data_IF_374089289664
#
_entry.id   IF_374089289664
#
_cell.length_a   1.000
_cell.length_b   1.000
_cell.length_c   1.000
_cell.angle_alpha   90.00
_cell.angle_beta   90.00
_cell.angle_gamma   90.00
#
_symmetry.space_group_name_H-M   'P 1'
#
loop_
_entity.id
_entity.type
_entity.pdbx_description
1 polymer ?
#
# COMPACT_ATOMS: atom_id res chain seq x y z
N UNK A 1 -9.81 26.55 8.73
CA UNK A 1 -9.87 27.29 7.06
C UNK A 1 -11.12 26.21 6.71
N UNK A 2 -10.90 24.39 7.70
CA UNK A 2 -11.75 23.64 6.62
C UNK A 2 -12.05 23.00 8.36
N UNK A 3 -12.48 23.55 8.96
CA UNK A 3 -13.39 22.81 10.22
C UNK A 3 -14.42 22.50 10.10
N UNK A 4 -15.55 23.18 9.36
CA UNK A 4 -16.88 22.81 8.81
C UNK A 4 -17.09 22.10 7.03
N UNK A 5 -15.72 21.62 6.23
CA UNK A 5 -16.08 21.31 5.39
C UNK A 5 -16.22 20.17 5.36
N UNK A 6 -17.49 19.49 4.49
CA UNK A 6 -18.15 17.87 4.78
C UNK A 6 -18.41 17.87 3.70
N UNK A 7 -17.09 16.06 3.30
CA UNK A 7 -16.92 15.82 2.22
C UNK A 7 -18.37 15.48 1.86
N UNK A 8 -18.60 16.01 0.14
CA UNK A 8 -20.00 15.86 -0.43
C UNK A 8 -20.40 14.01 -0.91
N UNK A 9 -19.34 13.14 -0.29
CA UNK A 9 -19.51 12.10 -0.50
C UNK A 9 -19.21 11.03 0.61
N UNK A 10 -19.54 11.72 1.64
CA UNK A 10 -19.55 11.39 3.12
C UNK A 10 -21.19 11.08 3.49
N UNK A 11 -21.74 9.92 3.93
CA UNK A 11 -22.70 9.61 4.58
C UNK A 11 -22.68 9.30 6.31
N UNK A 12 -23.72 9.17 6.74
CA UNK A 12 -23.45 8.50 8.35
C UNK A 12 -22.91 7.49 8.76
N UNK A 13 -22.71 6.89 7.85
CA UNK A 13 -22.38 5.81 8.29
C UNK A 13 -20.64 5.47 8.43
N UNK A 14 -20.03 6.27 7.12
CA UNK A 14 -18.48 6.59 6.73
C UNK A 14 -18.23 7.72 8.03
N UNK A 15 -19.00 8.43 8.38
CA UNK A 15 -18.88 9.37 9.65
C UNK A 15 -18.46 8.16 10.77
N UNK A 16 -19.57 7.22 11.14
CA UNK A 16 -19.24 6.29 12.70
C UNK A 16 -18.17 6.08 11.99
N UNK A 17 -17.40 5.10 10.78
CA UNK A 17 -16.60 4.62 10.90
C UNK A 17 -15.20 5.68 10.47
N UNK A 18 -15.39 6.71 10.49
CA UNK A 18 -14.08 7.63 10.86
C UNK A 18 -13.93 7.75 11.82
N UNK A 19 -14.99 7.91 12.96
CA UNK A 19 -15.03 8.16 14.03
C UNK A 19 -14.61 6.72 15.16
N UNK A 20 -14.40 5.78 14.75
CA UNK A 20 -13.94 4.37 15.43
C UNK A 20 -12.47 4.02 14.61
N UNK A 21 -12.18 4.59 13.62
CA UNK A 21 -10.86 4.73 12.79
C UNK A 21 -10.12 5.46 13.31
N UNK A 22 -10.58 6.71 14.25
CA UNK A 22 -9.87 7.97 14.63
C UNK A 22 -9.48 7.53 16.33
N UNK A 23 -10.16 7.05 16.88
CA UNK A 23 -10.58 6.21 18.02
C UNK A 23 -9.36 5.45 18.10
N UNK A 24 -9.66 4.40 17.50
CA UNK A 24 -8.42 3.18 17.58
C UNK A 24 -7.02 3.34 16.54
N UNK A 25 -6.70 4.25 15.71
CA UNK A 25 -5.56 5.20 15.73
C UNK A 25 -4.61 5.63 16.99
N UNK A 26 -5.32 6.84 17.53
CA UNK A 26 -5.53 7.49 18.96
C UNK A 26 -4.57 6.64 19.77
N UNK A 27 -5.29 5.12 20.11
CA UNK A 27 -5.40 4.85 21.23
C UNK A 27 -3.88 3.11 20.95
N UNK A 28 -4.02 2.87 19.60
CA UNK A 28 -2.95 1.96 19.21
C UNK A 28 -1.88 2.00 18.24
N UNK A 29 -1.64 2.97 17.73
CA UNK A 29 -0.86 3.50 16.71
C UNK A 29 -0.12 4.50 16.53
N UNK A 30 -0.82 5.88 17.44
CA UNK A 30 -0.03 7.09 18.01
C UNK A 30 1.30 6.91 18.69
N UNK A 31 0.68 6.10 19.50
CA UNK A 31 1.79 5.86 21.13
C UNK A 31 2.88 5.25 20.45
N UNK A 32 2.90 4.48 18.98
CA UNK A 32 3.90 3.70 19.17
C UNK A 32 5.31 4.47 17.56
N UNK A 33 4.57 5.33 17.18
CA UNK A 33 5.08 5.52 15.85
C UNK A 33 6.55 6.21 16.02
N UNK A 34 6.59 6.85 17.52
CA UNK A 34 8.10 7.36 17.45
C UNK A 34 9.24 6.00 17.16
N UNK A 35 8.69 4.90 18.07
CA UNK A 35 9.34 3.26 18.24
C UNK A 35 9.35 2.54 16.84
N UNK A 36 8.04 2.46 16.66
CA UNK A 36 8.16 2.36 14.71
C UNK A 36 9.01 2.96 13.68
N UNK A 37 9.18 4.55 13.68
CA UNK A 37 10.14 4.93 12.72
C UNK A 37 11.67 4.81 13.19
N UNK A 38 12.37 4.43 14.96
CA UNK A 38 13.57 3.91 14.82
C UNK A 38 13.67 2.67 14.44
N UNK A 39 12.46 1.56 14.43
CA UNK A 39 13.14 0.76 14.12
C UNK A 39 12.76 -0.10 12.49
N UNK A 40 12.29 1.12 11.83
CA UNK A 40 12.08 0.86 10.13
C UNK A 40 10.95 0.14 9.80
N UNK A 41 10.18 -0.35 10.96
CA UNK A 41 8.99 -1.15 10.75
C UNK A 41 7.32 -1.04 11.86
N UNK A 42 6.96 -1.40 10.78
CA UNK A 42 5.16 -1.35 12.10
C UNK A 42 5.44 -2.90 13.16
N UNK A 43 4.84 -2.90 13.97
CA UNK A 43 5.01 -4.00 14.54
C UNK A 43 3.70 -5.05 14.03
N UNK A 44 4.27 -6.75 13.99
CA UNK A 44 3.24 -7.49 13.53
C UNK A 44 1.72 -7.45 14.15
N UNK A 45 2.11 -7.14 15.73
CA UNK A 45 0.85 -7.44 16.92
C UNK A 45 -0.42 -6.00 16.18
N UNK A 46 0.59 -5.15 15.60
CA UNK A 46 -0.35 -3.80 15.16
C UNK A 46 -1.49 -4.48 13.83
N UNK A 47 -0.67 -5.16 12.70
CA UNK A 47 -1.70 -5.83 12.11
C UNK A 47 -2.90 -7.02 12.53
N UNK A 48 -2.68 -7.40 13.39
CA UNK A 48 -3.45 -8.13 13.83
C UNK A 48 -4.66 -7.64 14.52
N UNK A 49 -4.17 -6.48 15.52
CA UNK A 49 -5.07 -5.16 16.07
C UNK A 49 -6.20 -5.03 14.64
N UNK A 50 -5.56 -3.82 13.76
CA UNK A 50 -6.16 -3.50 12.74
C UNK A 50 -6.90 -4.50 11.87
N UNK A 51 -6.97 -5.94 11.98
CA UNK A 51 -7.56 -7.22 11.45
C UNK A 51 -8.70 -7.40 12.54
N UNK A 52 -8.47 -7.28 14.01
CA UNK A 52 -9.51 -7.82 14.67
C UNK A 52 -10.59 -6.45 14.86
N UNK A 53 -9.92 -5.23 14.55
CA UNK A 53 -10.87 -3.86 14.57
C UNK A 53 -11.73 -3.45 13.06
N UNK A 54 -11.66 -5.02 12.49
CA UNK A 54 -11.95 -4.73 10.77
C UNK A 54 -11.65 -3.85 10.07
N UNK A 55 -9.96 -3.36 10.28
CA UNK A 55 -9.64 -2.06 9.64
C UNK A 55 -8.61 -2.98 8.06
N UNK A 56 -8.77 -3.91 8.05
CA UNK A 56 -7.94 -5.00 6.86
C UNK A 56 -9.25 -5.19 6.40
N UNK A 57 -8.99 -4.84 4.62
CA UNK A 57 -9.98 -5.72 3.57
C UNK A 57 -10.69 -4.92 3.86
N UNK A 58 -11.09 -3.55 4.16
CA UNK A 58 -12.74 -2.87 4.33
C UNK A 58 -13.59 -2.93 3.15
N UNK A 59 -13.14 -3.36 1.95
CA UNK A 59 -13.76 -3.14 0.68
C UNK A 59 -13.69 -4.23 0.24
N UNK A 60 -13.21 -5.64 0.52
CA UNK A 60 -13.21 -7.13 0.28
C UNK A 60 -14.55 -7.32 0.75
N UNK A 61 -15.55 -8.50 -0.15
CA UNK A 61 -16.57 -9.55 0.08
C UNK A 61 -16.54 -9.96 1.21
N UNK A 62 -17.94 -9.90 2.22
CA UNK A 62 -18.06 -10.37 3.94
C UNK A 62 -17.31 -12.17 3.70
N UNK A 63 -17.63 -13.06 2.19
CA UNK A 63 -18.00 -13.93 2.50
C UNK A 63 -16.22 -14.52 2.13
N UNK A 64 -15.41 -13.60 2.11
CA UNK A 64 -14.27 -13.62 2.34
C UNK A 64 -13.39 -13.28 3.63
N UNK A 65 -13.70 -12.67 4.74
CA UNK A 65 -14.12 -12.09 5.58
C UNK A 65 -13.82 -10.52 5.99
N UNK A 66 -13.53 -9.70 4.33
CA UNK A 66 -13.51 -8.51 4.34
C UNK A 66 -14.66 -7.65 5.00
N UNK A 67 -14.80 -6.21 5.06
CA UNK A 67 -15.79 -5.82 5.53
C UNK A 67 -17.14 -5.34 4.76
N UNK A 68 -16.80 -6.27 3.38
CA UNK A 68 -18.07 -5.83 2.73
C UNK A 68 -18.20 -4.52 2.09
N UNK A 69 -17.69 -3.33 2.71
CA UNK A 69 -17.61 -2.13 1.79
C UNK A 69 -17.06 -2.17 0.31
N UNK A 70 -16.77 -0.60 0.48
CA UNK A 70 -16.28 -0.04 -1.45
C UNK A 70 -15.18 0.92 -0.88
N UNK A 71 -15.16 1.13 -2.00
CA UNK A 71 -13.69 2.40 -1.89
C UNK A 71 -14.15 3.78 -1.30
N UNK A 72 -15.16 3.93 -0.67
CA UNK A 72 -15.17 5.31 0.10
C UNK A 72 -14.61 4.73 1.16
N UNK A 73 -14.95 3.70 1.83
CA UNK A 73 -14.42 3.12 3.34
C UNK A 73 -13.17 2.74 3.12
N UNK A 74 -12.54 2.61 1.98
CA UNK A 74 -11.13 2.86 2.16
C UNK A 74 -10.28 4.03 1.98
N UNK A 75 -11.12 5.01 1.71
CA UNK A 75 -10.72 6.74 1.40
C UNK A 75 -11.02 7.00 2.91
N UNK A 76 -11.90 6.88 3.51
CA UNK A 76 -11.70 7.23 4.72
C UNK A 76 -10.18 6.60 5.94
N UNK A 77 -10.26 5.70 5.87
CA UNK A 77 -8.90 4.68 6.71
C UNK A 77 -7.82 5.62 5.90
N UNK A 78 -7.63 5.69 4.28
CA UNK A 78 -6.59 6.16 4.06
C UNK A 78 -6.75 7.75 4.66
N UNK A 79 -7.27 8.58 5.04
CA UNK A 79 -7.59 9.98 5.00
C UNK A 79 -6.96 9.82 6.68
N UNK A 80 -7.55 9.16 7.40
CA UNK A 80 -7.60 9.04 8.99
C UNK A 80 -6.38 8.37 9.13
N UNK A 81 -5.19 7.41 8.44
CA UNK A 81 -3.99 7.60 8.55
C UNK A 81 -3.13 8.77 8.49
N UNK A 82 -3.67 9.24 7.56
CA UNK A 82 -3.09 10.64 7.06
C UNK A 82 -3.07 11.86 8.05
N UNK A 83 -4.37 11.75 8.48
CA UNK A 83 -4.66 12.89 9.84
C UNK A 83 -4.33 12.60 10.92
N UNK A 84 -3.71 11.32 11.20
CA UNK A 84 -3.07 10.84 12.78
C UNK A 84 -1.55 10.37 12.60
N UNK A 85 -1.20 10.81 11.62
CA UNK A 85 0.58 10.98 11.22
C UNK A 85 0.90 9.24 11.02
N UNK A 86 0.10 8.43 10.46
CA UNK A 86 0.74 7.33 10.27
C UNK A 86 1.36 7.41 9.18
N UNK A 87 2.53 6.97 9.59
CA UNK A 87 3.48 6.91 8.19
C UNK A 87 4.09 6.02 7.70
N UNK A 88 3.69 4.76 8.73
CA UNK A 88 4.04 3.16 8.29
C UNK A 88 3.39 2.43 7.93
N UNK A 89 2.41 2.21 7.74
CA UNK A 89 1.22 1.17 8.24
C UNK A 89 0.83 1.01 5.98
N UNK A 90 1.47 0.14 5.61
CA UNK A 90 1.62 -0.42 4.46
C UNK A 90 0.22 -0.75 4.22
N UNK A 91 -0.90 -0.67 4.55
CA UNK A 91 -2.25 -1.38 4.65
C UNK A 91 -2.99 -0.80 2.90
N UNK A 92 -2.74 0.41 2.65
CA UNK A 92 -2.69 0.72 0.88
C UNK A 92 -2.41 -0.42 0.00
N UNK A 93 -1.32 -0.89 0.04
CA UNK A 93 -0.60 -2.09 -0.39
C UNK A 93 -1.35 -2.99 -0.56
N UNK A 94 -1.59 -3.85 1.11
CA UNK A 94 -2.24 -4.68 1.60
C UNK A 94 -3.39 -4.66 1.29
N UNK A 95 -4.03 -4.07 1.84
CA UNK A 95 -6.07 -4.16 1.78
C UNK A 95 -6.45 -3.77 0.43
N UNK A 96 -5.44 -2.19 -0.45
CA UNK A 96 -5.86 -1.48 -1.13
C UNK A 96 -5.74 -1.92 -2.65
N UNK A 97 -4.74 -2.91 -3.13
CA UNK A 97 -4.01 -3.37 -3.62
C UNK A 97 -4.02 -4.60 -3.74
N UNK A 98 -3.28 -5.59 -2.96
CA UNK A 98 -2.99 -6.57 -3.15
C UNK A 98 -4.23 -7.69 -3.03
N UNK A 99 -5.11 -7.08 -1.79
CA UNK A 99 -6.52 -8.11 -1.79
C UNK A 99 -7.01 -7.57 -2.78
N UNK A 100 -7.13 -6.82 -3.62
CA UNK A 100 -8.27 -6.41 -4.96
C UNK A 100 -7.42 -7.51 -6.03
N UNK A 101 -6.09 -7.63 -6.12
CA UNK A 101 -5.77 -8.55 -7.44
C UNK A 101 -6.36 -9.84 -7.01
N UNK A 102 -6.37 -10.61 -5.97
CA UNK A 102 -7.19 -11.71 -5.35
C UNK A 102 -8.26 -11.42 -5.68
N UNK A 103 -8.58 -10.47 -4.98
CA UNK A 103 -10.64 -10.57 -5.44
C UNK A 103 -10.82 -10.31 -6.46
N UNK A 104 -9.98 -9.86 -7.87
CA UNK A 104 -11.08 -9.61 -9.34
C UNK A 104 -10.24 -10.82 -9.97
N UNK A 105 -8.50 -11.39 -9.95
CA UNK A 105 -8.58 -12.38 -10.60
C UNK A 105 -7.99 -13.71 -9.82
N UNK A 106 -8.06 -13.74 -9.01
CA UNK A 106 -8.22 -14.89 -7.67
C UNK A 106 -9.17 -16.15 -8.30
N UNK A 107 -9.07 -17.43 -8.70
CA UNK A 107 -9.48 -18.54 -8.36
C UNK A 107 -10.01 -18.39 -6.82
N UNK A 108 -11.56 -19.20 -7.18
CA UNK A 108 -12.22 -18.95 -5.96
C UNK A 108 -11.52 -19.84 -4.78
N UNK A 109 -10.36 -21.25 -4.39
CA UNK A 109 -9.08 -21.41 -4.14
C UNK A 109 -8.23 -20.46 -3.39
N UNK A 110 -8.16 -19.89 -4.14
CA UNK A 110 -6.88 -18.72 -3.80
C UNK A 110 -7.42 -17.52 -2.78
N UNK A 111 -8.84 -17.37 -3.66
CA UNK A 111 -9.77 -15.97 -2.43
C UNK A 111 -10.49 -16.37 -0.67
N UNK A 112 -10.45 -17.80 -1.12
CA UNK A 112 -11.05 -18.23 0.05
C UNK A 112 -9.34 -18.98 1.23
N UNK A 113 -8.06 -19.35 0.58
CA UNK A 113 -6.92 -19.34 0.86
C UNK A 113 -6.44 -18.16 1.61
N UNK A 114 -6.19 -16.98 0.68
CA UNK A 114 -5.77 -15.82 1.12
C UNK A 114 -6.28 -14.34 2.09
N UNK A 115 -7.35 -14.28 1.47
CA UNK A 115 -8.37 -13.05 1.60
C UNK A 115 -8.82 -13.10 3.10
N UNK A 116 -9.21 -14.41 3.85
CA UNK A 116 -9.49 -14.03 5.68
C UNK A 116 -8.55 -13.95 6.19
N UNK A 117 -7.37 -14.25 5.78
CA UNK A 117 -6.14 -14.31 6.34
C UNK A 117 -5.51 -13.01 6.47
N UNK A 118 -6.01 -12.29 5.35
CA UNK A 118 -5.03 -11.12 4.76
C UNK A 118 -6.32 -9.81 5.89
N UNK A 119 -7.56 -10.20 5.78
CA UNK A 119 -8.33 -9.67 7.05
C UNK A 119 -8.16 -9.42 8.16
N UNK A 120 -7.99 -10.87 8.52
CA UNK A 120 -7.27 -11.23 9.91
C UNK A 120 -6.54 -10.23 10.57
N UNK A 121 -5.25 -10.06 9.38
CA UNK A 121 -4.01 -9.19 9.53
C UNK A 121 -2.83 -10.51 9.63
N UNK A 122 -3.46 -12.27 9.51
CA UNK A 122 -2.61 -13.09 9.73
C UNK A 122 -1.25 -13.34 9.34
N UNK A 123 -2.20 -12.76 7.55
CA UNK A 123 -1.23 -12.20 5.96
C UNK A 123 -1.09 -11.01 6.10
N UNK A 124 0.15 -10.41 6.54
CA UNK A 124 0.60 -8.87 5.71
C UNK A 124 1.19 -8.97 3.86
N UNK A 125 0.16 -8.25 3.02
CA UNK A 125 0.92 -8.57 1.94
C UNK A 125 1.64 -7.89 1.16
N UNK A 126 2.71 -7.98 -0.25
CA UNK A 126 3.19 -6.75 -0.55
C UNK A 126 3.00 -6.65 -2.01
N UNK A 127 3.09 -6.04 -3.06
CA UNK A 127 3.70 -6.33 -4.62
C UNK A 127 4.85 -5.74 -4.91
N UNK A 128 5.52 -6.84 -5.97
CA UNK A 128 6.89 -6.73 -6.43
C UNK A 128 6.46 -6.54 -7.44
N UNK A 129 6.62 -5.07 -8.37
CA UNK A 129 6.51 -4.94 -9.63
C UNK A 129 7.99 -4.24 -9.93
N UNK A 130 8.76 -3.13 -9.38
CA UNK A 130 9.68 -2.75 -9.93
C UNK A 130 10.82 -3.77 -9.80
N UNK A 131 12.10 -3.52 -10.85
CA UNK A 131 13.51 -3.73 -10.81
C UNK A 131 14.53 -3.12 -11.02
N UNK A 132 15.74 -2.85 -10.54
CA UNK A 132 16.28 -2.26 -10.75
C UNK A 132 16.82 -1.53 -12.14
N UNK A 133 16.73 -2.33 -13.06
CA UNK A 133 16.42 -2.25 -14.77
C UNK A 133 14.87 -1.53 -15.39
N UNK A 134 13.65 -1.36 -14.28
CA UNK A 134 12.58 -1.42 -14.87
C UNK A 134 12.00 -0.89 -13.92
N UNK A 135 10.84 0.43 -13.89
CA UNK A 135 9.55 1.07 -13.25
C UNK A 135 8.47 1.30 -13.91
N UNK A 136 8.48 2.15 -14.98
CA UNK A 136 7.04 2.81 -15.52
C UNK A 136 7.26 1.51 -16.73
N UNK A 137 8.18 1.27 -17.08
CA UNK A 137 7.80 0.44 -18.20
C UNK A 137 7.97 -1.17 -17.55
N UNK A 138 7.10 -1.36 -17.65
CA UNK A 138 6.57 -3.00 -16.98
C UNK A 138 6.78 -3.92 -17.89
N UNK A 139 7.04 -3.56 -19.01
CA UNK A 139 7.24 -4.69 -20.35
C UNK A 139 8.34 -5.08 -20.07
N UNK A 140 9.11 -4.47 -19.87
CA UNK A 140 10.47 -4.55 -19.64
C UNK A 140 10.94 -5.29 -17.93
N UNK A 141 10.46 -5.87 -17.30
CA UNK A 141 10.44 -6.64 -16.59
C UNK A 141 11.16 -8.12 -16.63
N UNK A 142 12.77 -8.15 -15.99
CA UNK A 142 13.26 -9.53 -16.42
C UNK A 142 13.48 -10.53 -15.06
N UNK A 143 12.48 -10.49 -14.37
CA UNK A 143 12.47 -11.46 -13.77
C UNK A 143 11.55 -12.56 -14.13
N UNK A 144 11.95 -13.79 -14.16
CA UNK A 144 11.54 -14.87 -14.54
C UNK A 144 10.70 -16.11 -13.86
N UNK A 145 9.42 -16.57 -14.49
CA UNK A 145 8.74 -17.92 -13.30
C UNK A 145 8.09 -18.76 -14.54
N UNK A 146 9.79 -19.58 -14.62
CA UNK A 146 9.49 -20.78 -15.72
C UNK A 146 9.16 -22.10 -15.57
N UNK A 147 7.78 -22.68 -15.69
CA UNK A 147 7.33 -23.61 -15.59
C UNK A 147 8.12 -25.13 -15.53
N UNK A 148 8.27 -25.92 -13.97
CA UNK A 148 9.01 -27.37 -13.98
C UNK A 148 7.97 -27.68 -13.30
N UNK A 149 7.41 -28.78 -13.88
CA UNK A 149 6.65 -30.03 -13.43
C UNK A 149 5.08 -29.20 -12.67
N UNK A 150 4.94 -29.35 -11.48
CA UNK A 150 4.05 -28.77 -10.65
C UNK A 150 4.12 -27.42 -10.17
N UNK A 151 5.59 -27.07 -10.38
CA UNK A 151 5.89 -25.78 -10.24
C UNK A 151 6.17 -24.92 -11.33
N UNK A 152 7.00 -23.03 -10.47
CA UNK A 152 7.67 -22.59 -11.25
C UNK A 152 8.80 -22.19 -10.45
N UNK A 153 10.17 -21.71 -11.27
CA UNK A 153 11.38 -21.61 -10.84
C UNK A 153 10.93 -19.86 -11.10
N UNK A 154 11.04 -19.36 -10.33
CA UNK A 154 11.04 -17.92 -10.06
C UNK A 154 13.06 -17.65 -9.82
N UNK A 155 13.60 -16.94 -10.77
CA UNK A 155 14.68 -16.22 -10.61
C UNK A 155 14.78 -14.38 -11.02
N UNK A 156 15.23 -13.71 -10.28
CA UNK A 156 14.86 -12.15 -10.64
C UNK A 156 15.32 -11.42 -9.28
N UNK A 157 15.66 -10.40 -9.21
CA UNK A 157 15.40 -9.37 -7.91
C UNK A 157 14.38 -8.20 -8.14
N UNK A 158 13.48 -7.75 -7.08
CA UNK A 158 12.73 -6.47 -6.91
C UNK A 158 13.22 -5.51 -6.31
N UNK A 159 12.79 -4.62 -6.47
CA UNK A 159 12.84 -2.92 -5.71
C UNK A 159 11.64 -2.43 -5.12
N UNK A 160 12.16 -1.76 -3.98
CA UNK A 160 11.36 -0.63 -3.70
C UNK A 160 9.91 -1.32 -3.25
N UNK A 161 10.03 -2.67 -2.58
CA UNK A 161 8.63 -3.17 -2.50
C UNK A 161 8.29 -2.68 -0.64
N UNK A 162 7.24 -1.38 -0.64
CA UNK A 162 6.64 -1.60 0.69
C UNK A 162 6.13 -3.16 0.79
N UNK A 163 6.11 -3.03 3.07
CA UNK A 163 6.09 -4.46 3.36
C UNK A 163 6.95 -5.66 2.76
N UNK A 164 7.78 -5.10 2.34
CA UNK A 164 9.32 -6.31 1.73
C UNK A 164 9.51 -6.97 2.93
N UNK A 165 10.06 -6.22 4.01
CA UNK A 165 10.34 -7.05 5.42
C UNK A 165 9.53 -7.86 6.61
N UNK A 166 7.80 -7.71 6.05
CA UNK A 166 6.86 -7.84 7.28
C UNK A 166 6.03 -8.33 6.20
N UNK A 167 5.50 -8.67 4.77
CA UNK A 167 4.76 -9.67 4.66
C UNK A 167 5.51 -10.74 3.93
N UNK A 168 3.84 -11.77 4.47
CA UNK A 168 5.01 -13.52 4.46
C UNK A 168 3.97 -14.09 3.05
N UNK A 169 3.27 -12.74 2.28
CA UNK A 169 2.48 -12.99 0.96
C UNK A 169 3.06 -11.96 -0.06
N UNK A 170 3.94 -12.36 -0.96
CA UNK A 170 3.85 -11.31 -1.85
C UNK A 170 3.66 -11.74 -3.26
N UNK A 171 2.64 -10.66 -4.41
CA UNK A 171 2.33 -10.45 -5.71
C UNK A 171 3.71 -10.13 -6.27
N UNK A 172 4.13 -11.53 -7.10
CA UNK A 172 5.44 -10.60 -8.20
C UNK A 172 4.81 -10.99 -9.47
N UNK A 173 5.40 -9.56 -10.35
CA UNK A 173 5.28 -9.82 -11.95
C UNK A 173 6.48 -10.26 -12.30
N UNK A 174 6.26 -11.48 -12.94
CA UNK A 174 7.33 -11.83 -13.42
C UNK A 174 6.63 -12.49 -14.82
N UNK A 175 8.07 -13.00 -15.99
CA UNK A 175 7.75 -13.34 -17.12
C UNK A 175 7.72 -14.95 -16.89
N UNK A 176 6.50 -15.18 -16.99
CA UNK A 176 6.42 -16.65 -17.65
C UNK A 176 6.68 -17.37 -18.96
N UNK A 177 6.67 -16.22 -19.95
CA UNK A 177 7.21 -16.55 -21.64
C UNK A 177 8.20 -15.12 -21.25
N UNK A 178 9.44 -15.17 -21.51
CA UNK A 178 10.41 -14.16 -21.76
C UNK A 178 10.41 -13.85 -23.11
N UNK A 179 10.07 -14.28 -24.12
CA UNK A 179 9.63 -14.19 -25.53
C UNK A 179 8.60 -13.41 -25.98
N UNK A 180 7.43 -13.06 -24.91
CA UNK A 180 6.04 -12.79 -25.62
C UNK A 180 5.70 -11.22 -25.35
N UNK A 181 7.16 -10.89 -24.71
CA UNK A 181 7.08 -9.29 -24.23
C UNK A 181 5.11 -8.88 -23.01
N UNK A 182 4.81 -8.05 -23.80
CA UNK A 182 3.24 -7.99 -22.40
C UNK A 182 3.11 -9.17 -22.28
N UNK A 183 2.50 -10.04 -23.03
CA UNK A 183 1.86 -11.15 -23.13
C UNK A 183 2.42 -12.12 -22.36
N UNK A 184 3.90 -12.19 -22.33
CA UNK A 184 4.61 -13.36 -21.38
C UNK A 184 4.56 -12.73 -19.69
N UNK A 185 3.98 -12.13 -19.48
CA UNK A 185 3.82 -11.38 -18.50
C UNK A 185 2.65 -11.90 -16.96
N UNK A 186 3.06 -12.45 -16.20
CA UNK A 186 2.41 -13.16 -15.46
C UNK A 186 2.31 -12.36 -13.87
N UNK A 187 1.19 -12.88 -13.22
CA UNK A 187 1.03 -13.05 -11.47
C UNK A 187 1.68 -14.19 -10.62
N UNK A 188 2.14 -14.07 -9.67
CA UNK A 188 2.63 -15.51 -9.38
C UNK A 188 2.90 -14.99 -7.57
N UNK A 189 1.71 -15.75 -6.45
CA UNK A 189 1.56 -15.08 -5.07
C UNK A 189 2.78 -16.17 -4.56
N UNK A 190 3.89 -15.66 -4.29
CA UNK A 190 4.87 -16.19 -3.07
C UNK A 190 4.74 -16.48 -2.30
N UNK A 191 4.34 -17.24 -1.05
CA UNK A 191 3.88 -17.45 -0.22
C UNK A 191 5.59 -17.62 0.73
N UNK A 192 6.22 -16.56 1.58
CA UNK A 192 7.09 -16.24 1.79
C UNK A 192 8.14 -17.56 2.90
N UNK A 193 7.35 -17.87 4.00
CA UNK A 193 7.49 -18.76 4.88
C UNK A 193 7.62 -20.19 4.13
N UNK A 194 7.22 -20.23 3.01
CA UNK A 194 7.60 -21.78 2.58
C UNK A 194 8.90 -22.07 1.49
N UNK A 195 9.45 -20.41 1.28
CA UNK A 195 10.56 -20.84 0.63
C UNK A 195 11.59 -19.61 0.99
N UNK A 196 11.84 -18.97 2.31
CA UNK A 196 12.90 -18.62 3.23
C UNK A 196 13.95 -19.62 3.32
N UNK A 197 14.98 -18.96 3.96
CA UNK A 197 16.07 -19.80 4.15
C UNK A 197 16.71 -20.84 3.15
N UNK A 198 16.60 -22.39 2.83
CA UNK A 198 17.16 -22.87 1.75
C UNK A 198 16.25 -22.95 0.34
N UNK A 199 15.47 -21.96 0.12
CA UNK A 199 14.21 -22.33 -0.58
C UNK A 199 14.63 -21.42 -1.42
N UNK A 200 15.54 -20.29 -1.32
CA UNK A 200 16.07 -19.31 -2.37
C UNK A 200 16.00 -18.29 -2.48
N UNK A 201 14.80 -17.62 -1.72
CA UNK A 201 14.46 -16.37 -1.23
C UNK A 201 15.24 -15.71 -0.24
N UNK A 202 15.37 -14.39 -0.33
CA UNK A 202 16.06 -13.86 0.55
C UNK A 202 15.70 -12.18 0.63
N UNK A 203 15.45 -11.70 1.50
CA UNK A 203 14.89 -10.04 1.34
C UNK A 203 16.20 -9.78 1.75
N UNK A 204 16.69 -8.30 1.27
CA UNK A 204 17.67 -7.23 0.99
C UNK A 204 17.96 -6.22 2.14
N UNK A 205 18.19 -5.50 2.13
CA UNK A 205 17.97 -4.50 3.06
C UNK A 205 16.98 -3.83 3.23
N UNK A 206 16.29 -3.07 4.38
CA UNK A 206 15.26 -2.26 4.36
C UNK A 206 15.87 -0.79 4.19
N UNK A 207 15.25 -0.36 3.08
CA UNK A 207 15.80 1.07 2.53
C UNK A 207 15.71 2.30 3.52
N UNK A 208 16.95 3.56 3.62
CA UNK A 208 16.78 4.62 3.98
C UNK A 208 15.95 5.49 3.45
N UNK A 209 14.96 5.91 3.69
CA UNK A 209 13.91 6.88 3.09
C UNK A 209 14.16 8.27 3.97
N UNK A 210 13.78 9.45 3.10
CA UNK A 210 13.83 10.66 4.10
C UNK A 210 12.75 11.13 5.07
N UNK A 211 11.64 10.06 3.91
CA UNK A 211 10.19 10.27 4.69
C UNK A 211 9.55 8.93 5.09
N UNK A 212 8.62 8.60 5.76
CA UNK A 212 7.84 7.60 5.60
C UNK A 212 9.10 6.35 6.57
N UNK A 213 9.41 6.56 7.62
CA UNK A 213 10.73 5.83 8.19
C UNK A 213 9.90 5.15 8.65
N UNK A 214 8.87 5.01 9.37
CA UNK A 214 7.86 3.63 9.89
C UNK A 214 7.81 2.64 8.85
N UNK A 215 7.64 2.81 7.84
CA UNK A 215 6.94 1.71 6.17
C UNK A 215 8.50 1.08 6.01
N UNK A 216 8.42 -0.16 6.21
CA UNK A 216 9.41 -0.96 5.58
C UNK A 216 9.06 -1.28 4.00
N UNK A 217 10.66 -0.43 3.26
CA UNK A 217 10.55 -0.98 1.52
C UNK A 217 11.75 -1.18 1.55
N UNK A 218 11.85 -2.73 0.43
CA UNK A 218 12.87 -3.91 0.45
C UNK A 218 13.31 -3.92 -0.70
N UNK A 219 14.26 -4.47 -0.84
CA UNK A 219 14.81 -5.39 -2.07
C UNK A 219 14.48 -6.93 -1.56
N UNK A 220 14.28 -7.52 -2.82
CA UNK A 220 14.22 -8.94 -2.24
C UNK A 220 14.66 -9.86 -3.87
N UNK A 221 15.27 -10.87 -3.17
CA UNK A 221 15.80 -11.46 -4.57
C UNK A 221 15.34 -12.95 -4.88
N UNK A 222 15.31 -13.70 -6.01
CA UNK A 222 14.67 -15.06 -5.74
C UNK A 222 15.68 -15.75 -6.90
N UNK A 223 16.64 -16.88 -6.40
CA UNK A 223 17.28 -17.68 -6.57
C UNK A 223 17.12 -18.94 -6.83
N UNK A 224 16.14 -19.77 -7.85
CA UNK A 224 15.87 -21.06 -8.17
C UNK A 224 14.22 -21.06 -7.09
N UNK A 225 14.12 -19.91 -6.60
CA UNK A 225 12.97 -19.74 -6.01
C UNK A 225 11.55 -21.19 -6.67
N UNK A 226 11.20 -22.01 -5.53
CA UNK A 226 9.85 -23.09 -5.99
C UNK A 226 8.63 -22.52 -5.77
N UNK A 227 7.70 -22.28 -6.91
CA UNK A 227 6.61 -21.84 -6.14
C UNK A 227 5.22 -23.00 -6.91
N UNK A 228 3.99 -23.35 -6.13
CA UNK A 228 3.28 -24.03 -6.89
C UNK A 228 3.11 -23.79 -7.92
N UNK A 229 2.38 -24.38 -8.94
CA UNK A 229 2.07 -23.89 -9.84
C UNK A 229 0.53 -23.38 -9.67
N UNK A 230 -0.44 -23.59 -9.11
CA UNK A 230 -1.57 -23.23 -8.15
C UNK A 230 -1.44 -21.47 -7.92
N UNK A 231 -0.09 -21.00 -7.51
CA UNK A 231 -0.35 -20.13 -7.23
C UNK A 231 -0.07 -18.82 -8.16
N UNK A 232 0.05 -19.00 -9.26
CA UNK A 232 -0.51 -18.65 -10.87
C UNK A 232 -1.52 -17.78 -10.16
N UNK A 233 -1.83 -16.55 -10.50
CA UNK A 233 -3.00 -15.79 -10.04
C UNK A 233 -3.88 -15.57 -11.33
N UNK A 234 -5.17 -16.71 -10.93
CA UNK A 234 -6.24 -16.67 -12.19
C UNK A 234 -6.02 -17.83 -12.63
N UNK A 235 -4.80 -18.90 -12.40
CA UNK A 235 -4.36 -19.98 -13.36
C UNK A 235 -4.17 -19.83 -14.74
N UNK A 236 -4.06 -18.63 -15.47
CA UNK A 236 -3.33 -18.41 -16.66
C UNK A 236 -2.41 -17.36 -16.90
N UNK A 237 -1.77 -17.89 -17.49
CA UNK A 237 -0.12 -17.37 -18.01
C UNK A 237 -0.76 -16.21 -18.72
N UNK A 238 0.38 -14.82 -18.91
CA UNK A 238 0.30 -14.24 -19.72
C UNK A 238 -0.96 -13.10 -19.51
N UNK A 239 -1.42 -13.47 -18.41
CA UNK A 239 -2.57 -12.09 -18.23
C UNK A 239 -2.13 -11.25 -17.09
N UNK A 240 -0.93 -11.00 -16.59
CA UNK A 240 -0.21 -10.13 -15.34
C UNK A 240 -0.61 -8.67 -15.73
N UNK A 241 -0.03 -8.41 -17.45
CA UNK A 241 0.05 -6.96 -17.71
C UNK A 241 -1.26 -6.34 -18.14
N UNK A 242 -2.20 -6.96 -18.11
CA UNK A 242 -3.64 -6.36 -18.27
C UNK A 242 -4.04 -6.50 -17.05
N UNK A 243 -3.96 -7.60 -16.16
CA UNK A 243 -4.15 -7.46 -14.69
C UNK A 243 -3.69 -5.79 -13.86
N UNK A 244 -2.32 -5.79 -14.58
CA UNK A 244 -1.53 -4.63 -14.11
C UNK A 244 -2.88 -3.26 -14.23
N UNK A 245 -2.68 -3.40 -15.86
CA UNK A 245 -3.38 -1.66 -16.36
C UNK A 245 -4.97 -1.83 -15.69
N UNK A 246 -5.75 -2.95 -15.53
CA UNK A 246 -6.84 -2.54 -14.83
C UNK A 246 -7.02 -2.26 -13.51
N UNK A 247 -5.97 -2.71 -13.07
CA UNK A 247 -5.91 -2.15 -11.30
C UNK A 247 -5.59 -0.62 -11.02
N UNK A 248 -4.16 -0.43 -11.62
CA UNK A 248 -3.37 0.42 -11.57
C UNK A 248 -4.27 2.14 -12.00
N UNK A 249 -5.16 2.45 -12.33
CA UNK A 249 -6.08 3.51 -12.34
C UNK A 249 -6.62 3.58 -10.41
N UNK A 250 -6.93 2.58 -10.12
CA UNK A 250 -7.24 2.62 -8.82
C UNK A 250 -6.24 2.79 -7.80
N UNK A 251 -5.22 1.98 -7.94
CA UNK A 251 -4.06 2.38 -6.85
C UNK A 251 -3.63 3.86 -7.24
N UNK A 252 -3.66 4.69 -8.14
CA UNK A 252 -3.53 6.07 -8.43
C UNK A 252 -4.13 6.70 -7.54
N UNK A 253 -5.33 6.44 -7.32
CA UNK A 253 -6.64 7.15 -7.19
C UNK A 253 -6.29 6.85 -5.41
N UNK A 254 -6.09 6.08 -4.88
CA UNK A 254 -6.05 5.75 -3.63
C UNK A 254 -4.88 6.67 -2.59
N UNK A 255 -3.04 6.68 -3.60
CA UNK A 255 -2.53 7.62 -3.33
C UNK A 255 -2.76 9.15 -3.37
N UNK A 256 -3.76 9.21 -4.71
CA UNK A 256 -3.82 11.21 -4.55
C UNK A 256 -4.95 11.63 -3.63
N UNK A 257 -5.76 10.79 -3.09
CA UNK A 257 -6.64 10.55 -1.59
C UNK A 257 -5.87 10.89 -0.52
N UNK A 258 -4.67 9.71 -0.40
CA UNK A 258 -3.81 10.29 0.94
C UNK A 258 -3.07 11.26 0.77
N UNK A 259 -2.66 11.81 -0.60
CA UNK A 259 -1.69 13.06 -0.67
C UNK A 259 -2.48 14.46 -0.38
N UNK A 260 -3.78 14.30 -0.81
CA UNK A 260 -4.78 15.37 -0.37
C UNK A 260 -4.84 15.62 1.30
N UNK A 261 -5.33 14.69 1.62
CA UNK A 261 -5.50 14.37 3.49
C UNK A 261 -3.87 14.82 4.28
N UNK A 262 -3.29 14.13 3.55
CA UNK A 262 -1.60 14.96 4.15
C UNK A 262 -1.15 16.16 3.91
N UNK A 263 -1.33 16.85 2.54
CA UNK A 263 -1.57 18.43 2.33
C UNK A 263 -2.17 19.09 3.47
N UNK A 264 -3.62 18.77 3.43
CA UNK A 264 -4.64 19.23 4.73
C UNK A 264 -3.37 19.22 6.10
N UNK A 265 -3.23 17.94 6.49
CA UNK A 265 -2.78 17.77 7.61
C UNK A 265 -1.18 18.71 7.99
N UNK A 266 -0.52 19.00 6.87
CA UNK A 266 0.28 19.44 6.76
C UNK A 266 0.36 20.77 7.01
N UNK A 267 -0.81 21.53 6.39
CA UNK A 267 -1.43 23.05 6.65
C UNK A 267 -1.81 23.14 7.95
N UNK A 268 -2.73 22.27 8.63
CA UNK A 268 -3.12 22.25 9.95
C UNK A 268 -1.90 22.72 11.41
N UNK A 269 -1.03 21.72 11.19
CA UNK A 269 -0.46 21.74 11.99
C UNK A 269 1.02 22.64 11.84
N UNK A 270 0.81 23.47 10.52
CA UNK A 270 2.16 24.70 10.11
C UNK A 270 1.29 25.83 10.84
N UNK A 271 0.19 25.88 10.61
CA UNK A 271 -1.30 26.55 10.63
C UNK A 271 -0.83 27.19 12.60
N UNK A 272 -0.89 26.25 13.06
CA UNK A 272 -1.08 25.93 14.52
C UNK A 272 0.82 26.15 15.05
N UNK A 273 1.35 25.61 14.22
CA UNK A 273 2.38 25.98 14.83
C UNK A 273 3.16 27.59 14.80
N UNK A 274 2.61 28.27 14.00
CA UNK A 274 2.73 29.65 13.15
C UNK A 274 1.86 31.05 14.54
N UNK A 275 1.09 30.03 14.66
CA UNK A 275 -0.42 30.58 16.01
C UNK A 275 0.84 31.14 17.32
N UNK A 276 1.77 29.64 17.81
CA UNK A 276 2.13 29.36 18.51
C UNK A 276 3.26 30.07 18.72
N UNK A 277 4.52 30.16 17.75
CA UNK A 277 5.37 31.07 17.47
C UNK A 277 5.61 32.12 17.50
N UNK A 278 5.58 32.77 19.12
CA UNK A 278 5.98 34.50 19.62
C UNK A 278 7.09 34.75 18.85
N UNK A 279 6.79 35.18 17.10
CA UNK A 279 7.85 36.11 16.56
C UNK A 279 7.23 37.03 15.87
N UNK A 280 7.21 38.25 15.75
CA UNK A 280 6.64 39.40 15.10
C UNK A 280 7.20 39.55 13.49
N UNK A 281 8.32 39.28 13.58
CA UNK A 281 8.91 39.20 12.31
C UNK A 281 9.10 38.31 11.35
N UNK A 282 8.93 36.71 11.86
CA UNK A 282 8.23 35.39 11.43
C UNK A 282 6.72 35.49 11.00
N UNK A 283 5.99 35.95 11.35
CA UNK A 283 4.68 36.02 11.08
C UNK A 283 4.23 36.96 9.96
N UNK A 284 5.03 38.02 9.76
CA UNK A 284 4.75 39.01 8.79
C UNK A 284 5.91 38.21 7.47
N UNK A 285 6.72 37.61 7.73
CA UNK A 285 7.36 37.03 6.42
C UNK A 285 6.53 35.62 5.86
N UNK A 286 5.92 34.96 6.75
CA UNK A 286 4.71 33.65 6.14
C UNK A 286 3.78 34.38 5.76
N UNK A 287 3.49 34.78 5.96
CA UNK A 287 1.94 35.60 5.53
C UNK A 287 2.14 36.26 4.53
N UNK A 288 3.19 36.70 4.00
CA UNK A 288 3.75 37.49 2.88
C UNK A 288 3.76 36.42 1.87
N UNK A 289 4.48 35.15 2.28
CA UNK A 289 4.79 34.26 1.04
C UNK A 289 4.03 33.40 1.11
N UNK A 290 2.70 33.35 1.75
CA UNK A 290 1.98 32.61 1.47
C UNK A 290 0.64 33.49 0.48
N UNK A 291 0.76 34.56 1.06
CA UNK A 291 -0.49 35.26 0.32
C UNK A 291 -0.10 35.96 -0.97
N UNK A 292 1.07 36.06 -1.21
CA UNK A 292 1.26 36.26 -2.18
C UNK A 292 1.73 34.75 -3.23
N UNK A 293 1.98 33.68 -3.00
CA UNK A 293 1.77 32.46 -3.69
C UNK A 293 -0.05 32.36 -4.13
N UNK A 294 -0.68 32.37 -3.31
CA UNK A 294 -2.23 32.11 -2.77
C UNK A 294 -2.81 32.95 -4.16
N UNK A 295 -2.54 34.26 -4.36
CA UNK A 295 -2.99 35.51 -4.77
C UNK A 295 -2.34 34.87 -6.45
N UNK A 296 -1.12 35.07 -6.88
CA UNK A 296 -0.43 34.77 -7.88
C UNK A 296 -1.07 33.49 -8.37
N UNK A 297 -1.71 32.20 -7.65
CA UNK A 297 -2.25 31.12 -8.66
C UNK A 297 -3.85 31.71 -8.72
N UNK A 298 -4.34 32.77 -7.96
CA UNK A 298 -5.75 33.01 -8.24
C UNK A 298 -5.70 33.55 -9.36
N UNK A 299 -4.54 34.70 -9.52
CA UNK A 299 -4.53 35.52 -10.58
C UNK A 299 -4.20 35.13 -12.04
N UNK A 300 -3.76 33.92 -11.96
CA UNK A 300 -3.38 33.09 -12.80
C UNK A 300 -5.12 31.81 -13.37
N UNK A 301 -5.92 31.34 -12.89
CA UNK A 301 -7.08 31.13 -13.04
C UNK A 301 -7.89 32.04 -13.68
N UNK A 302 -7.46 33.46 -13.69
CA UNK A 302 -8.74 33.77 -14.49
C UNK A 302 -8.41 34.82 -15.79
N UNK A 303 -7.24 34.00 -16.51
CA UNK A 303 -6.48 34.56 -17.76
C UNK A 303 -7.23 32.94 -18.34
#
# INVERSE_FOLDING_TARGET
>A
MFENHISPWMDEELHIMRDAVHKFLAREFVPHMARWEKQGCIDRDAWNKAGTAGLLCVSIPAQYGGGGGNFKHEMVLVEELCYAHISGFGNSVHSGIVAHYINSYGSEEQKQKWLPKMASGEIVSAIAMTEPGTGSDLQAVATTAIKNGENYVLNGQKTFLTNGQTANLICVVVKTDPSASAKGISLIMVETESVEGDGGFSRGRNLEKLGLKAQDTSEIFFDDVLVPSENLLGNVEGKGFVQLMEQLPKERLIIAAGACAAIETALRITAEYVKERDRKSTRLNSSHVVISYAVFCLKNKNK
#
